data_IF_055347849524
#
_entry.id   IF_055347849524
#
_cell.length_a   1.000
_cell.length_b   1.000
_cell.length_c   1.000
_cell.angle_alpha   90.00
_cell.angle_beta   90.00
_cell.angle_gamma   90.00
#
_symmetry.space_group_name_H-M   'P 1'
#
loop_
_entity.id
_entity.type
_entity.pdbx_description
1 polymer ?
#
# COMPACT_ATOMS: atom_id res chain seq x y z
N UNK A 1 16.76 -52.87 -44.25
CA UNK A 1 16.36 -51.12 -44.91
C UNK A 1 14.78 -51.48 -44.37
N UNK A 2 15.29 -50.01 -43.15
CA UNK A 2 14.53 -48.73 -43.11
C UNK A 2 15.09 -47.64 -42.44
N UNK A 3 15.35 -46.74 -43.17
CA UNK A 3 15.90 -45.18 -42.57
C UNK A 3 14.66 -44.79 -41.70
N UNK A 4 15.43 -44.26 -40.21
CA UNK A 4 14.81 -43.66 -39.28
C UNK A 4 14.74 -42.40 -40.13
N UNK A 5 14.17 -41.46 -40.96
CA UNK A 5 14.52 -40.46 -41.34
C UNK A 5 13.62 -39.77 -40.19
N UNK A 6 15.25 -38.83 -39.51
CA UNK A 6 14.90 -38.05 -38.83
C UNK A 6 14.63 -36.56 -39.37
N UNK A 7 12.89 -36.65 -39.72
CA UNK A 7 12.47 -35.11 -40.35
C UNK A 7 13.78 -34.11 -39.58
N UNK A 8 14.08 -33.49 -40.13
CA UNK A 8 14.33 -31.90 -39.67
C UNK A 8 13.12 -31.16 -40.37
N UNK A 9 12.70 -30.88 -38.89
CA UNK A 9 11.51 -30.06 -38.23
C UNK A 9 12.08 -29.15 -37.40
N UNK A 10 12.22 -27.59 -37.72
CA UNK A 10 12.54 -26.79 -37.06
C UNK A 10 11.41 -26.06 -36.50
N UNK A 11 10.78 -26.57 -35.21
CA UNK A 11 9.64 -25.24 -34.46
C UNK A 11 10.53 -24.57 -33.61
N UNK A 12 10.51 -23.26 -33.78
CA UNK A 12 11.05 -22.44 -32.68
C UNK A 12 9.90 -22.03 -31.36
N UNK A 13 9.94 -23.03 -30.80
CA UNK A 13 9.12 -22.89 -29.55
C UNK A 13 10.15 -24.04 -28.49
N UNK A 14 10.44 -23.03 -27.50
CA UNK A 14 11.25 -24.06 -26.26
C UNK A 14 10.08 -25.35 -26.00
N UNK A 15 9.19 -24.48 -25.51
CA UNK A 15 7.56 -25.34 -25.27
C UNK A 15 7.54 -26.62 -26.26
N UNK A 16 7.56 -26.38 -27.22
CA UNK A 16 7.46 -27.73 -28.63
C UNK A 16 8.33 -29.06 -27.97
N UNK A 17 9.26 -28.14 -27.96
CA UNK A 17 11.10 -29.57 -27.65
C UNK A 17 10.92 -30.50 -26.55
N UNK A 18 10.28 -29.42 -25.37
CA UNK A 18 10.20 -29.95 -24.19
C UNK A 18 8.75 -30.75 -24.06
N UNK A 19 7.52 -30.55 -24.54
CA UNK A 19 7.02 -31.28 -24.90
C UNK A 19 7.27 -32.77 -25.32
N UNK A 20 8.17 -32.91 -26.64
CA UNK A 20 8.67 -34.02 -27.01
C UNK A 20 9.51 -34.46 -26.38
N UNK A 21 10.26 -33.97 -25.20
CA UNK A 21 10.65 -35.01 -24.49
C UNK A 21 10.14 -35.55 -23.32
N UNK A 22 9.01 -34.84 -23.18
CA UNK A 22 8.30 -35.23 -21.99
C UNK A 22 7.58 -36.63 -23.02
N UNK A 23 7.25 -36.72 -23.93
CA UNK A 23 6.12 -37.85 -24.66
C UNK A 23 7.62 -38.91 -24.77
N UNK A 24 8.94 -38.62 -25.44
CA UNK A 24 9.52 -39.82 -24.92
C UNK A 24 9.78 -40.42 -23.79
N UNK A 25 10.06 -39.48 -22.60
CA UNK A 25 10.38 -40.12 -21.28
C UNK A 25 9.45 -40.92 -20.89
N UNK A 26 8.10 -40.42 -21.18
CA UNK A 26 6.78 -41.11 -20.67
C UNK A 26 7.00 -42.70 -21.67
N UNK A 27 6.87 -42.19 -22.77
CA UNK A 27 7.09 -43.61 -23.67
C UNK A 27 8.49 -44.67 -22.97
N UNK A 28 9.42 -44.41 -22.48
CA UNK A 28 10.47 -45.25 -22.39
C UNK A 28 10.43 -45.45 -20.79
N UNK A 29 9.87 -44.53 -19.98
CA UNK A 29 8.75 -45.39 -18.55
C UNK A 29 8.13 -46.35 -18.80
N UNK A 30 6.97 -46.37 -19.79
CA UNK A 30 6.15 -47.40 -19.62
C UNK A 30 6.80 -48.59 -20.39
N UNK A 31 8.20 -48.46 -21.01
CA UNK A 31 8.63 -49.63 -22.00
C UNK A 31 9.00 -50.51 -20.58
N UNK A 32 10.06 -49.56 -19.08
CA UNK A 32 11.24 -50.32 -19.00
C UNK A 32 10.85 -50.53 -17.31
N UNK A 33 9.77 -49.94 -16.83
CA UNK A 33 8.49 -50.25 -15.63
C UNK A 33 9.92 -49.70 -14.88
N UNK A 34 10.36 -50.67 -13.47
CA UNK A 34 11.11 -50.27 -12.66
C UNK A 34 12.49 -49.73 -12.59
N UNK A 35 13.28 -50.49 -13.38
CA UNK A 35 14.50 -49.67 -14.17
C UNK A 35 14.14 -48.44 -14.71
N UNK A 36 13.41 -47.77 -14.73
CA UNK A 36 12.77 -46.29 -15.30
C UNK A 36 12.75 -45.27 -14.42
N UNK A 37 13.26 -45.66 -13.06
CA UNK A 37 12.97 -44.93 -11.64
C UNK A 37 13.60 -43.48 -11.99
N UNK A 38 14.94 -43.39 -12.06
CA UNK A 38 15.65 -42.09 -12.45
C UNK A 38 14.98 -41.28 -13.50
N UNK A 39 14.06 -41.68 -14.47
CA UNK A 39 13.73 -40.92 -15.87
C UNK A 39 12.44 -40.65 -14.95
N UNK A 40 11.46 -41.50 -13.91
CA UNK A 40 9.93 -40.92 -13.55
C UNK A 40 10.59 -39.91 -12.56
N UNK A 41 11.81 -39.91 -11.86
CA UNK A 41 12.17 -38.47 -11.20
C UNK A 41 12.51 -37.44 -12.10
N UNK A 42 13.30 -37.67 -13.64
CA UNK A 42 13.37 -36.35 -14.36
C UNK A 42 12.17 -35.85 -14.94
N UNK A 43 10.94 -36.61 -15.26
CA UNK A 43 9.98 -36.55 -15.77
C UNK A 43 9.00 -35.39 -14.70
N UNK A 44 8.96 -35.75 -13.13
CA UNK A 44 8.48 -34.87 -12.56
C UNK A 44 8.84 -33.50 -12.29
N UNK A 45 10.58 -33.55 -12.83
CA UNK A 45 11.10 -32.46 -12.36
C UNK A 45 10.58 -31.32 -13.20
N UNK A 46 10.83 -31.93 -14.56
CA UNK A 46 10.61 -31.15 -15.69
C UNK A 46 8.83 -30.62 -16.42
N UNK A 47 7.84 -31.36 -15.52
CA UNK A 47 6.63 -31.23 -15.29
C UNK A 47 6.66 -29.81 -14.20
N UNK A 48 7.03 -30.11 -13.12
CA UNK A 48 7.08 -28.99 -12.20
C UNK A 48 7.28 -27.60 -12.54
N UNK A 49 8.94 -27.72 -13.10
CA UNK A 49 9.51 -26.55 -14.37
C UNK A 49 8.24 -26.25 -15.27
N UNK A 50 8.06 -26.77 -15.90
CA UNK A 50 6.63 -26.03 -16.89
C UNK A 50 5.47 -25.35 -16.09
N UNK A 51 4.62 -26.29 -14.97
CA UNK A 51 3.93 -25.03 -14.37
C UNK A 51 4.47 -24.10 -13.67
N UNK A 52 5.28 -24.00 -13.22
CA UNK A 52 6.27 -23.07 -12.84
C UNK A 52 5.89 -21.76 -14.17
N UNK A 53 6.90 -21.82 -15.21
CA UNK A 53 7.17 -21.54 -16.13
C UNK A 53 5.81 -20.54 -16.48
N UNK A 54 4.83 -21.63 -17.03
CA UNK A 54 3.30 -21.24 -17.48
C UNK A 54 2.77 -20.43 -16.38
N UNK A 55 2.81 -20.25 -14.92
CA UNK A 55 2.26 -19.66 -13.85
C UNK A 55 2.73 -18.38 -13.71
N UNK A 56 4.22 -18.21 -14.11
CA UNK A 56 4.92 -17.12 -14.56
C UNK A 56 4.50 -16.24 -15.80
N UNK A 57 4.31 -16.84 -16.57
CA UNK A 57 3.81 -16.31 -17.57
C UNK A 57 2.51 -15.71 -18.07
N UNK A 58 1.68 -16.38 -16.80
CA UNK A 58 0.42 -16.24 -16.59
C UNK A 58 0.22 -14.30 -16.21
N UNK A 59 1.11 -14.76 -14.79
CA UNK A 59 1.37 -13.55 -14.24
C UNK A 59 1.64 -12.33 -14.82
N UNK A 60 2.75 -12.44 -15.71
CA UNK A 60 3.20 -11.50 -16.45
C UNK A 60 2.03 -10.75 -17.94
N UNK A 61 1.68 -12.22 -18.33
CA UNK A 61 0.26 -11.68 -19.09
C UNK A 61 -0.78 -11.05 -18.48
N UNK A 62 -1.05 -11.46 -17.04
CA UNK A 62 -2.02 -10.72 -16.38
C UNK A 62 -2.09 -9.31 -15.49
N UNK A 63 0.00 -8.99 -16.44
CA UNK A 63 0.14 -6.71 -15.61
C UNK A 63 0.16 -7.46 -14.10
N UNK A 64 0.89 -6.25 -13.85
CA UNK A 64 0.97 -5.85 -12.56
C UNK A 64 -0.08 -6.33 -11.75
N UNK A 65 -0.44 -6.85 -10.30
CA UNK A 65 -2.00 -6.61 -9.79
C UNK A 65 -2.02 -5.02 -9.85
N UNK A 66 -3.39 -4.34 -10.42
CA UNK A 66 -4.00 -3.40 -9.92
C UNK A 66 -4.25 -3.33 -8.78
N UNK A 67 -3.74 -2.36 -8.04
CA UNK A 67 -3.54 -1.63 -6.77
C UNK A 67 -5.12 -1.58 -6.70
N UNK A 68 -5.49 -2.25 -5.92
CA UNK A 68 -6.97 -2.13 -5.40
C UNK A 68 -6.38 -0.62 -4.56
N UNK A 69 -6.57 0.31 -4.81
CA UNK A 69 -6.45 1.66 -3.50
C UNK A 69 -7.13 0.63 -2.50
N UNK A 70 -6.26 0.25 -1.17
CA UNK A 70 -6.81 0.03 0.32
C UNK A 70 -7.59 1.69 -0.20
N UNK A 71 -8.62 1.38 -0.04
CA UNK A 71 -9.66 2.80 -0.05
C UNK A 71 -10.38 2.02 1.68
N UNK A 72 -9.76 2.58 2.65
CA UNK A 72 -10.07 2.43 4.59
C UNK A 72 -11.14 3.02 3.90
N UNK A 73 -12.15 3.22 4.45
CA UNK A 73 -13.49 3.23 5.18
C UNK A 73 -13.20 4.94 5.30
N UNK A 74 -14.26 5.54 3.93
CA UNK A 74 -14.29 7.19 4.15
C UNK A 74 -14.49 7.85 5.43
N UNK A 75 -13.80 8.72 5.34
CA UNK A 75 -13.65 9.82 6.69
C UNK A 75 -14.97 10.39 6.51
N UNK A 76 -16.25 10.21 8.07
CA UNK A 76 -17.48 10.50 7.92
C UNK A 76 -17.42 12.29 9.13
N UNK A 77 -16.71 11.98 9.62
CA UNK A 77 -16.28 13.48 10.49
C UNK A 77 -15.00 13.48 11.73
N UNK A 78 -14.72 14.31 11.46
CA UNK A 78 -14.29 14.34 13.09
C UNK A 78 -14.03 15.77 14.45
N UNK A 79 -14.30 14.83 15.48
CA UNK A 79 -14.81 15.66 16.75
C UNK A 79 -13.41 15.19 17.58
N UNK A 80 -13.32 16.70 18.40
CA UNK A 80 -12.69 16.60 20.03
C UNK A 80 -13.48 16.39 20.65
N UNK A 81 -13.25 14.90 21.78
CA UNK A 81 -13.54 14.61 22.74
C UNK A 81 -12.85 13.95 23.43
N UNK A 82 -12.83 14.13 24.82
CA UNK A 82 -12.33 13.82 26.11
C UNK A 82 -12.40 11.90 26.08
N UNK A 83 -10.68 11.75 25.81
CA UNK A 83 -10.44 10.49 25.89
C UNK A 83 -9.14 9.55 27.41
N UNK A 84 -9.52 8.84 28.23
CA UNK A 84 -8.92 8.89 29.35
C UNK A 84 -7.89 10.09 30.11
N UNK A 85 -9.44 10.91 30.12
CA UNK A 85 -9.07 12.13 30.63
C UNK A 85 -8.42 13.55 29.93
N UNK A 86 -7.70 13.03 28.50
CA UNK A 86 -7.33 14.06 27.62
C UNK A 86 -7.94 14.41 26.81
N UNK A 87 -8.26 15.99 25.98
CA UNK A 87 -8.62 16.15 24.70
C UNK A 87 -8.17 15.24 23.69
N UNK A 88 -8.81 14.98 22.92
CA UNK A 88 -8.66 14.37 22.10
C UNK A 88 -8.85 14.53 20.29
N UNK A 89 -8.31 14.14 19.38
CA UNK A 89 -8.92 14.69 17.94
C UNK A 89 -9.03 12.96 17.60
N UNK A 90 -10.50 12.56 17.39
CA UNK A 90 -10.77 11.67 16.70
C UNK A 90 -11.14 11.95 15.35
N UNK A 91 -10.78 10.76 14.76
CA UNK A 91 -11.11 10.83 13.01
C UNK A 91 -11.71 9.84 12.86
N UNK A 92 -13.26 10.15 12.76
CA UNK A 92 -14.33 8.70 12.12
C UNK A 92 -13.96 8.45 10.94
N UNK A 93 -14.36 7.24 10.85
CA UNK A 93 -15.06 6.24 9.48
C UNK A 93 -15.68 5.65 8.82
N UNK A 94 -16.16 5.57 8.08
CA UNK A 94 -17.53 4.62 7.75
C UNK A 94 -18.02 3.44 8.88
N UNK A 95 -19.30 2.69 8.68
CA UNK A 95 -20.19 2.41 9.58
C UNK A 95 -19.32 1.13 10.15
N UNK A 96 -19.04 1.03 11.69
CA UNK A 96 -18.53 0.07 12.44
C UNK A 96 -16.87 0.19 12.15
N UNK A 97 -16.26 0.96 11.87
CA UNK A 97 -14.46 1.03 11.83
C UNK A 97 -14.39 2.14 13.37
N UNK A 98 -13.39 1.25 14.04
CA UNK A 98 -12.82 1.74 15.08
C UNK A 98 -12.53 3.42 14.72
N UNK A 99 -12.47 4.60 15.48
CA UNK A 99 -12.37 5.52 15.63
C UNK A 99 -10.44 5.60 15.62
N UNK A 100 -9.76 6.89 14.58
CA UNK A 100 -8.84 7.05 14.71
C UNK A 100 -8.05 8.27 15.86
N UNK A 101 -7.61 7.82 16.90
CA UNK A 101 -7.28 8.64 18.17
C UNK A 101 -6.07 9.55 18.27
N UNK A 102 -5.95 10.80 18.16
CA UNK A 102 -4.48 11.35 18.38
C UNK A 102 -4.75 12.57 19.52
N UNK A 103 -3.90 12.72 20.07
CA UNK A 103 -4.02 13.23 21.71
C UNK A 103 -3.42 14.95 21.31
N UNK A 104 -3.96 15.58 21.94
CA UNK A 104 -3.92 17.06 21.69
C UNK A 104 -2.56 17.81 21.76
N UNK A 105 -1.62 16.83 22.56
CA UNK A 105 -0.34 17.25 22.88
C UNK A 105 0.02 16.94 21.31
N UNK A 106 0.19 15.76 20.34
CA UNK A 106 0.46 15.68 19.17
C UNK A 106 0.01 16.50 18.07
N UNK A 107 -1.15 17.19 18.40
CA UNK A 107 -1.77 18.07 17.34
C UNK A 107 -0.85 19.66 17.89
N UNK A 108 -0.64 19.70 18.64
CA UNK A 108 -0.13 20.79 18.99
C UNK A 108 1.60 21.17 18.30
N UNK A 109 2.52 19.81 18.38
CA UNK A 109 3.50 19.71 18.31
C UNK A 109 3.49 19.62 16.89
N UNK A 110 2.58 19.16 16.04
CA UNK A 110 2.15 19.91 14.27
C UNK A 110 1.62 21.15 14.31
N UNK A 111 1.17 21.82 14.91
CA UNK A 111 0.49 23.15 14.94
C UNK A 111 2.06 24.06 15.20
N UNK A 112 2.92 23.94 15.78
CA UNK A 112 4.38 24.38 16.27
C UNK A 112 5.43 24.33 14.62
N UNK A 113 5.47 22.93 14.74
CA UNK A 113 5.88 22.65 13.38
C UNK A 113 5.59 23.29 12.20
N UNK A 114 4.30 23.42 11.82
CA UNK A 114 3.95 23.92 10.52
C UNK A 114 4.04 25.42 10.67
N UNK A 115 3.38 25.88 12.06
CA UNK A 115 3.26 27.35 12.22
C UNK A 115 5.09 28.16 12.24
N UNK A 116 5.74 27.32 12.26
CA UNK A 116 6.98 28.21 12.16
C UNK A 116 7.78 27.98 10.73
N UNK A 117 7.11 27.38 9.39
CA UNK A 117 7.70 27.26 8.57
C UNK A 117 6.79 28.54 7.72
N UNK A 118 8.38 29.22 6.35
CA UNK A 118 8.23 29.44 5.43
C UNK A 118 7.46 28.81 3.95
N UNK A 119 8.38 27.81 3.86
CA UNK A 119 8.35 26.75 2.81
C UNK A 119 7.26 25.79 2.97
N UNK A 120 6.87 25.38 2.14
CA UNK A 120 6.17 24.25 1.93
C UNK A 120 6.65 23.11 2.24
N UNK A 121 6.16 21.78 2.96
CA UNK A 121 6.78 20.36 3.59
C UNK A 121 5.41 19.42 3.31
N UNK A 122 6.64 18.37 3.16
CA UNK A 122 6.01 17.08 2.51
C UNK A 122 5.65 16.14 4.36
N UNK A 123 4.86 15.20 4.33
CA UNK A 123 4.47 14.46 4.93
C UNK A 123 5.77 13.61 5.54
N UNK A 124 6.81 13.41 5.06
CA UNK A 124 8.03 12.77 5.75
C UNK A 124 8.78 13.49 6.21
N UNK A 125 9.16 14.54 5.96
CA UNK A 125 9.97 15.93 6.80
C UNK A 125 8.94 16.13 8.38
N UNK A 126 8.04 16.39 8.17
CA UNK A 126 6.80 16.11 9.57
C UNK A 126 7.00 15.16 10.07
N UNK A 127 6.64 14.07 9.85
CA UNK A 127 6.60 12.53 10.19
C UNK A 127 7.85 12.47 11.35
N UNK A 128 9.08 12.84 10.69
CA UNK A 128 10.67 12.41 11.09
C UNK A 128 11.14 13.51 12.10
N UNK A 129 10.89 14.59 12.07
CA UNK A 129 10.88 15.86 12.86
C UNK A 129 10.43 15.06 14.17
N UNK A 130 8.89 15.49 13.90
CA UNK A 130 8.11 15.02 15.07
C UNK A 130 8.65 13.37 15.81
N UNK A 131 9.13 12.49 15.08
CA UNK A 131 9.44 11.52 16.07
C UNK A 131 10.83 11.49 16.31
N UNK A 132 11.32 12.33 16.48
CA UNK A 132 13.05 12.66 16.69
C UNK A 132 12.07 13.52 18.25
N UNK A 133 11.68 14.36 18.01
CA UNK A 133 11.76 15.29 19.07
C UNK A 133 10.24 14.53 20.51
N UNK A 134 9.77 13.43 19.93
CA UNK A 134 8.28 13.08 20.82
C UNK A 134 8.86 11.48 20.97
N UNK A 135 9.68 11.40 20.43
CA UNK A 135 10.03 9.46 20.82
C UNK A 135 8.66 8.66 19.59
N UNK A 136 8.60 7.06 20.14
CA UNK A 136 7.74 6.48 19.03
C UNK A 136 6.45 7.26 19.15
N UNK A 137 6.27 7.38 17.55
CA UNK A 137 4.92 8.20 17.38
C UNK A 137 4.14 7.42 16.30
N UNK A 138 2.95 6.69 16.37
CA UNK A 138 2.52 5.94 15.32
C UNK A 138 2.10 7.11 13.85
N UNK A 139 2.35 6.68 12.63
CA UNK A 139 2.05 7.95 11.72
C UNK A 139 0.80 7.97 11.33
N UNK A 140 0.06 7.50 12.15
CA UNK A 140 -1.83 7.74 12.02
C UNK A 140 -1.76 8.75 12.84
N UNK A 141 -1.24 9.37 13.45
CA UNK A 141 -1.44 10.68 14.64
C UNK A 141 -1.38 11.53 13.73
N UNK A 142 0.16 11.53 13.26
CA UNK A 142 0.32 12.76 12.28
C UNK A 142 -0.70 12.86 11.06
N UNK A 143 -0.92 11.37 10.39
CA UNK A 143 -2.26 11.59 9.26
C UNK A 143 -3.10 12.14 9.93
N UNK A 144 -3.74 12.05 10.65
CA UNK A 144 -5.12 12.75 11.19
C UNK A 144 -4.88 14.00 11.66
N UNK A 145 -4.13 14.36 12.34
CA UNK A 145 -3.62 15.92 12.45
C UNK A 145 -3.66 16.32 10.83
N UNK A 146 -3.07 16.07 10.13
CA UNK A 146 -2.65 17.07 9.05
C UNK A 146 -4.11 16.97 7.90
N UNK A 147 -4.93 15.35 7.72
CA UNK A 147 -6.10 15.59 7.30
C UNK A 147 -7.13 16.36 7.48
N UNK A 148 -7.25 16.27 9.20
CA UNK A 148 -8.14 17.34 9.96
C UNK A 148 -7.65 19.05 9.40
N UNK A 149 -6.59 19.36 9.32
CA UNK A 149 -5.99 20.96 8.82
C UNK A 149 -6.69 21.01 8.19
N UNK A 150 -6.43 19.99 6.44
CA UNK A 150 -6.65 19.94 5.30
C UNK A 150 -8.31 20.57 4.99
N UNK A 151 -8.91 19.17 6.07
CA UNK A 151 -10.41 19.83 6.05
C UNK A 151 -10.88 20.75 6.70
N UNK A 152 -10.36 21.65 7.65
CA UNK A 152 -10.67 22.62 8.26
C UNK A 152 -10.52 24.03 7.44
N UNK A 153 -9.68 23.37 6.49
CA UNK A 153 -9.17 24.70 5.66
C UNK A 153 -7.81 25.77 6.68
N UNK A 154 -7.16 25.00 7.10
CA UNK A 154 -5.89 25.42 8.04
C UNK A 154 -4.50 25.45 6.86
N UNK A 155 -4.84 24.10 6.81
CA UNK A 155 -3.61 23.76 5.26
C UNK A 155 -4.49 23.45 4.08
N UNK A 156 -3.30 23.29 2.99
CA UNK A 156 -3.66 22.83 1.56
C UNK A 156 -2.97 22.02 0.85
N UNK A 157 -3.37 21.34 0.31
CA UNK A 157 -2.35 20.80 -0.43
C UNK A 157 -1.91 20.91 -1.82
N UNK A 158 -0.50 21.44 -2.20
CA UNK A 158 -0.09 21.80 -3.28
C UNK A 158 1.05 20.53 -3.67
N UNK A 159 0.79 19.97 -4.66
CA UNK A 159 0.72 18.38 -5.20
C UNK A 159 1.42 17.22 -3.97
N UNK A 160 2.25 16.97 -3.85
CA UNK A 160 2.65 16.18 -2.81
C UNK A 160 2.85 16.89 -0.77
N UNK A 161 2.91 18.68 -1.24
CA UNK A 161 3.56 19.16 0.00
C UNK A 161 2.44 19.72 0.60
N UNK A 162 2.42 20.28 1.82
CA UNK A 162 1.69 21.12 2.82
C UNK A 162 1.85 22.19 2.62
N UNK A 163 0.81 23.72 2.33
CA UNK A 163 1.16 24.72 2.68
C UNK A 163 -0.11 25.26 3.51
N UNK A 164 0.42 26.10 4.57
CA UNK A 164 -0.77 27.21 5.42
C UNK A 164 -1.64 27.68 4.21
N UNK A 165 -3.04 27.46 4.69
CA UNK A 165 -3.42 28.36 3.72
C UNK A 165 -3.86 29.86 3.62
N UNK A 166 -3.85 30.52 4.69
CA UNK A 166 -3.67 31.54 4.79
C UNK A 166 -2.19 32.27 5.37
N UNK A 167 -1.32 31.78 4.63
CA UNK A 167 0.08 31.94 5.47
C UNK A 167 0.62 31.09 6.57
N UNK A 168 2.28 31.74 6.64
CA UNK A 168 2.58 31.22 8.15
C UNK A 168 1.94 32.34 9.44
N UNK A 169 1.91 33.47 8.91
CA UNK A 169 1.12 34.79 10.25
C UNK A 169 -0.52 33.94 10.20
N UNK A 170 -0.47 33.58 11.17
CA UNK A 170 -2.05 33.55 11.64
C UNK A 170 -2.13 32.16 11.49
N UNK A 171 -1.43 31.27 11.26
CA UNK A 171 -1.82 29.70 11.29
C UNK A 171 -1.45 28.94 12.67
N UNK A 172 -1.33 29.00 13.64
CA UNK A 172 -1.28 28.61 15.05
C UNK A 172 -2.93 29.59 15.54
N UNK A 173 -3.14 30.73 15.45
CA UNK A 173 -3.99 31.03 15.38
C UNK A 173 -5.77 30.10 14.75
N UNK A 174 -5.27 30.09 13.62
CA UNK A 174 -6.53 29.32 12.73
C UNK A 174 -6.58 27.71 13.02
N UNK A 175 -5.25 27.27 13.05
CA UNK A 175 -5.57 25.83 14.24
C UNK A 175 -6.10 25.39 15.42
N UNK A 176 -5.83 26.76 16.60
CA UNK A 176 -6.60 27.16 17.51
C UNK A 176 -7.84 27.13 17.57
N UNK A 177 -7.98 27.78 16.47
CA UNK A 177 -10.06 28.03 16.52
C UNK A 177 -10.59 26.71 15.22
N UNK A 178 -9.55 25.84 14.57
CA UNK A 178 -10.19 24.97 14.33
C UNK A 178 -10.72 24.06 15.42
N UNK A 179 -9.19 23.59 16.36
CA UNK A 179 -9.51 22.56 16.89
C UNK A 179 -10.30 23.07 18.41
N UNK A 180 -10.83 24.47 18.35
CA UNK A 180 -12.11 24.58 19.49
C UNK A 180 -13.44 24.75 18.90
N UNK A 181 -13.51 24.56 17.36
CA UNK A 181 -14.77 24.44 16.77
C UNK A 181 -14.75 22.99 16.22
N UNK A 182 -13.89 22.08 16.47
CA UNK A 182 -14.52 20.76 16.34
C UNK A 182 -14.32 20.25 17.94
N UNK A 183 -14.15 20.77 18.83
CA UNK A 183 -14.92 20.57 20.48
C UNK A 183 -16.02 20.51 20.36
N UNK A 184 -16.53 21.95 20.02
CA UNK A 184 -17.91 22.45 19.90
C UNK A 184 -19.10 21.66 18.83
N UNK A 185 -18.72 21.11 17.53
CA UNK A 185 -19.40 20.59 16.60
C UNK A 185 -18.28 19.93 15.82
N UNK A 186 -18.90 18.83 15.60
CA UNK A 186 -18.20 18.12 14.54
C UNK A 186 -17.81 18.62 13.31
N UNK A 187 -16.40 18.62 12.84
CA UNK A 187 -16.21 18.94 11.26
C UNK A 187 -16.28 17.47 10.08
N UNK A 188 -17.46 17.68 9.70
CA UNK A 188 -17.67 16.97 8.07
C UNK A 188 -16.62 17.21 7.38
N UNK A 189 -15.57 16.38 7.02
CA UNK A 189 -14.94 16.91 5.73
C UNK A 189 -15.51 16.71 4.44
N UNK A 190 -15.42 18.02 3.41
CA UNK A 190 -15.87 17.92 2.10
C UNK A 190 -15.84 17.51 1.52
N UNK A 191 -16.70 16.65 0.90
CA UNK A 191 -16.90 15.56 -0.51
C UNK A 191 -15.81 15.51 -0.95
N UNK A 192 -15.11 14.38 -1.11
CA UNK A 192 -13.72 14.32 -2.49
C UNK A 192 -14.94 13.73 -3.71
#
# INVERSE_FOLDING_TARGET
>A
MESLKLARSTPNSWSESLGNVQVLLEARIAREGAKAADLSIALTHLNRGRTQVEAELARVAAGPPKREGRTGARITEYRVELFDGQETLTEYRGPMTEPFRTPHSVYLAVVKFAGGRKDPFDFMLLFDTLRKSLGELPDYRVRVCTRFMVAAGVLRHERRRFVAADGPKGFSKAAADAWAAAAKSPLIPPAR
#
